data_IF_488951102044
#
_entry.id   IF_488951102044
#
_cell.length_a   1.000
_cell.length_b   1.000
_cell.length_c   1.000
_cell.angle_alpha   90.00
_cell.angle_beta   90.00
_cell.angle_gamma   90.00
#
_symmetry.space_group_name_H-M   'P 1'
#
loop_
_entity.id
_entity.type
_entity.pdbx_description
1 polymer ?
#
# COMPACT_ATOMS: atom_id res chain seq x y z
N UNK A 1 -3.97 -13.20 -5.04
CA UNK A 1 -3.97 -11.69 -5.30
C UNK A 1 -4.26 -10.60 -4.11
N UNK A 2 -5.52 -10.67 -3.92
CA UNK A 2 -5.58 -9.78 -2.59
C UNK A 2 -4.76 -9.31 -1.60
N UNK A 3 -4.02 -10.52 -1.08
CA UNK A 3 -2.98 -10.38 -0.06
C UNK A 3 -1.75 -9.69 -0.32
N UNK A 4 -1.39 -9.66 -1.93
CA UNK A 4 -0.15 -9.26 -2.54
C UNK A 4 -0.39 -7.81 -3.53
N UNK A 5 -1.72 -7.59 -3.23
CA UNK A 5 -2.24 -6.06 -3.64
C UNK A 5 -1.37 -4.92 -2.96
N UNK A 6 -1.01 -5.05 -2.03
CA UNK A 6 0.27 -4.14 -1.49
C UNK A 6 1.60 -3.80 -1.94
N UNK A 7 2.41 -5.21 -2.83
CA UNK A 7 3.39 -4.86 -3.52
C UNK A 7 2.98 -4.61 -5.23
N UNK A 8 1.98 -5.16 -5.59
CA UNK A 8 1.48 -4.91 -7.20
C UNK A 8 0.56 -3.95 -7.71
N UNK A 9 -0.41 -3.20 -6.92
CA UNK A 9 -1.30 -2.38 -6.76
C UNK A 9 -1.28 -1.30 -5.73
N UNK A 10 -0.72 -1.36 -4.97
CA UNK A 10 -0.42 -0.53 -3.74
C UNK A 10 -1.67 -0.49 -3.14
N UNK A 11 -2.67 -1.36 -2.48
CA UNK A 11 -3.69 -1.18 -2.64
C UNK A 11 -3.61 -2.97 -1.11
N UNK A 12 -4.47 -1.75 -0.29
CA UNK A 12 -4.70 -3.29 0.85
C UNK A 12 -5.91 -4.40 0.19
N UNK A 13 -6.01 -5.68 1.28
CA UNK A 13 -6.83 -6.84 0.26
C UNK A 13 -8.33 -6.45 0.42
N UNK A 14 -8.83 -5.53 1.22
CA UNK A 14 -10.53 -4.81 1.64
C UNK A 14 -10.07 -3.78 0.37
N UNK A 15 -9.60 -2.95 -0.02
CA UNK A 15 -9.53 -1.91 -1.64
C UNK A 15 -9.53 -2.46 -2.51
N UNK A 16 -8.92 -3.76 -2.70
CA UNK A 16 -9.08 -4.67 -3.51
C UNK A 16 -10.01 -6.20 -4.20
N UNK A 17 -10.71 -6.09 -3.24
CA UNK A 17 -11.67 -6.90 -3.01
C UNK A 17 -12.86 -6.32 -3.81
N UNK A 18 -13.19 -4.88 -2.58
CA UNK A 18 -14.27 -3.83 -2.94
C UNK A 18 -13.56 -3.49 -4.44
N UNK A 19 -12.50 -3.17 -5.28
CA UNK A 19 -12.45 -2.64 -6.69
C UNK A 19 -12.72 -4.24 -7.00
N UNK A 20 -12.41 -5.44 -6.82
CA UNK A 20 -13.05 -6.38 -7.89
C UNK A 20 -14.75 -6.55 -7.76
N UNK A 21 -15.00 -6.76 -6.46
CA UNK A 21 -16.45 -6.89 -6.72
C UNK A 21 -17.24 -5.59 -7.49
N UNK A 22 -16.76 -4.49 -8.17
CA UNK A 22 -17.32 -3.58 -8.62
C UNK A 22 -17.76 -3.77 -9.94
N UNK A 23 -17.07 -5.00 -10.84
CA UNK A 23 -16.88 -5.28 -12.09
C UNK A 23 -17.02 -6.76 -12.59
N UNK A 24 -16.54 -7.66 -11.07
CA UNK A 24 -15.99 -8.83 -11.75
C UNK A 24 -18.05 -9.88 -12.24
N UNK A 25 -19.04 -9.42 -12.26
CA UNK A 25 -19.96 -9.97 -12.90
C UNK A 25 -20.25 -9.66 -14.46
N UNK A 26 -19.53 -8.72 -14.72
CA UNK A 26 -18.96 -8.43 -16.23
C UNK A 26 -18.00 -9.12 -16.94
N UNK A 27 -16.61 -9.44 -15.75
CA UNK A 27 -15.75 -10.38 -16.03
C UNK A 27 -16.64 -11.86 -16.18
N UNK A 28 -16.94 -12.54 -15.12
CA UNK A 28 -17.69 -13.44 -15.36
C UNK A 28 -18.33 -14.20 -16.43
N UNK A 29 -19.46 -12.75 -16.91
CA UNK A 29 -20.24 -13.31 -18.08
C UNK A 29 -19.35 -12.91 -19.13
N UNK A 30 -18.29 -12.55 -19.71
CA UNK A 30 -17.69 -12.56 -20.94
C UNK A 30 -16.79 -13.82 -20.99
N UNK A 31 -16.52 -14.28 -19.85
CA UNK A 31 -15.37 -15.31 -19.66
C UNK A 31 -16.49 -17.22 -19.02
N UNK A 32 -17.21 -16.67 -19.65
CA UNK A 32 -18.27 -17.98 -19.90
C UNK A 32 -18.59 -18.72 -18.16
N UNK A 33 -18.60 -18.15 -17.21
CA UNK A 33 -18.61 -18.01 -16.06
C UNK A 33 -17.46 -18.85 -15.40
N UNK A 34 -16.29 -18.54 -15.87
CA UNK A 34 -14.48 -19.23 -15.57
C UNK A 34 -14.44 -18.59 -14.33
N UNK A 35 -14.42 -18.75 -13.21
CA UNK A 35 -14.60 -18.08 -11.78
C UNK A 35 -13.07 -17.88 -11.56
N UNK A 36 -12.00 -18.66 -12.39
CA UNK A 36 -10.30 -18.63 -11.89
C UNK A 36 -9.90 -17.73 -13.16
N UNK A 37 -10.26 -17.62 -14.54
CA UNK A 37 -10.03 -17.09 -15.36
C UNK A 37 -10.56 -15.71 -14.76
N UNK A 38 -11.97 -15.44 -14.49
CA UNK A 38 -12.42 -14.12 -14.43
C UNK A 38 -11.23 -13.06 -12.81
N UNK A 39 -10.92 -14.09 -11.87
CA UNK A 39 -9.99 -13.76 -10.86
C UNK A 39 -8.54 -13.31 -11.77
N UNK A 40 -8.30 -14.16 -12.41
CA UNK A 40 -6.96 -13.53 -12.86
C UNK A 40 -7.06 -12.26 -14.07
N UNK A 41 -7.80 -12.38 -15.25
CA UNK A 41 -8.20 -11.31 -15.77
C UNK A 41 -8.61 -9.70 -14.80
N UNK A 42 -8.98 -10.29 -13.38
CA UNK A 42 -9.32 -8.96 -12.79
C UNK A 42 -8.28 -8.19 -12.20
N UNK A 43 -7.31 -9.60 -11.64
CA UNK A 43 -6.27 -9.20 -10.91
C UNK A 43 -5.26 -8.25 -12.36
N UNK A 44 -5.05 -8.42 -13.08
CA UNK A 44 -4.69 -7.84 -14.56
C UNK A 44 -5.34 -6.45 -14.61
N UNK A 45 -6.74 -6.36 -14.39
CA UNK A 45 -7.59 -5.18 -14.40
C UNK A 45 -6.82 -4.42 -13.39
N UNK A 46 -7.09 -4.66 -12.23
CA UNK A 46 -5.99 -4.17 -10.97
C UNK A 46 -4.83 -3.03 -11.12
N UNK A 47 -4.15 -4.29 -11.60
CA UNK A 47 -2.98 -3.38 -11.77
C UNK A 47 -2.53 -2.91 -12.77
N UNK A 48 -3.50 -3.02 -13.43
CA UNK A 48 -3.16 -1.91 -15.13
C UNK A 48 -4.01 -0.42 -14.06
N UNK A 49 -5.01 -0.56 -13.18
CA UNK A 49 -5.55 0.69 -13.25
C UNK A 49 -4.57 1.22 -12.07
N UNK A 50 -3.85 0.54 -11.41
CA UNK A 50 -3.08 1.16 -10.21
C UNK A 50 -1.83 1.86 -11.45
N UNK A 51 -1.07 0.92 -12.02
CA UNK A 51 -0.30 1.30 -13.05
C UNK A 51 -0.50 2.42 -13.67
N UNK A 52 -1.45 2.71 -14.85
CA UNK A 52 -2.47 3.66 -15.01
C UNK A 52 -2.25 5.12 -14.03
N UNK A 53 -3.13 5.00 -12.96
CA UNK A 53 -2.87 6.18 -12.10
C UNK A 53 -1.50 6.68 -11.49
N UNK A 54 -0.78 5.63 -11.49
CA UNK A 54 0.93 5.96 -11.17
C UNK A 54 1.29 6.62 -12.13
N UNK A 55 1.57 6.15 -12.84
CA UNK A 55 2.30 6.72 -14.30
C UNK A 55 1.87 7.99 -14.83
N UNK A 56 0.39 8.34 -15.30
CA UNK A 56 -0.01 9.22 -15.91
C UNK A 56 -0.92 10.62 -14.96
N UNK A 57 -0.43 10.19 -13.85
CA UNK A 57 -0.88 10.99 -12.48
C UNK A 57 -2.21 10.98 -12.79
N UNK A 58 -3.17 10.37 -12.89
CA UNK A 58 -4.88 10.35 -12.99
C UNK A 58 -4.86 9.89 -11.29
N UNK A 59 -6.09 10.15 -10.47
CA UNK A 59 -6.76 9.96 -9.39
C UNK A 59 -7.07 8.32 -9.81
N UNK A 60 -6.46 7.49 -8.75
CA UNK A 60 -7.29 5.72 -8.89
C UNK A 60 -9.08 6.13 -9.10
N UNK A 61 -9.30 6.54 -8.54
CA UNK A 61 -10.88 6.39 -7.99
C UNK A 61 -11.27 7.03 -9.68
N UNK A 62 -11.00 8.06 -10.38
CA UNK A 62 -11.60 8.36 -11.97
C UNK A 62 -10.78 6.89 -12.89
N UNK A 63 -9.92 5.99 -12.51
CA UNK A 63 -9.64 5.22 -13.51
C UNK A 63 -10.25 3.86 -13.25
N UNK A 64 -10.85 3.60 -11.89
CA UNK A 64 -11.56 3.05 -11.41
C UNK A 64 -13.00 3.07 -11.94
N UNK A 65 -13.85 4.04 -11.94
CA UNK A 65 -14.67 4.39 -12.90
C UNK A 65 -14.81 4.40 -14.16
N UNK A 66 -13.73 4.62 -15.03
CA UNK A 66 -13.83 4.58 -16.49
C UNK A 66 -13.53 2.74 -15.97
N UNK A 67 -13.18 2.46 -15.80
CA UNK A 67 -13.59 0.39 -15.76
C UNK A 67 -14.87 0.14 -15.66
N UNK A 68 -15.44 0.29 -14.35
CA UNK A 68 -16.60 0.38 -14.27
C UNK A 68 -17.77 0.92 -15.18
N UNK A 69 -17.17 2.19 -16.12
CA UNK A 69 -18.19 2.14 -17.38
C UNK A 69 -18.13 0.94 -18.62
N UNK A 70 -16.44 0.96 -18.64
CA UNK A 70 -16.42 0.04 -19.67
C UNK A 70 -16.96 -1.67 -19.25
N UNK A 71 -17.13 -1.96 -18.53
CA UNK A 71 -17.77 -3.02 -17.95
C UNK A 71 -19.40 -3.52 -18.78
N UNK A 72 -19.89 -1.76 -18.10
CA UNK A 72 -21.56 -1.53 -18.98
C UNK A 72 -21.49 -1.40 -20.07
N UNK A 73 -20.19 -1.41 -20.80
CA UNK A 73 -19.99 -0.71 -22.27
C UNK A 73 -20.17 0.49 -22.33
N UNK A 74 -20.00 1.35 -21.64
CA UNK A 74 -19.72 2.82 -21.58
C UNK A 74 -18.24 3.51 -21.66
N UNK A 75 -18.07 4.11 -22.29
CA UNK A 75 -16.42 4.50 -22.87
C UNK A 75 -16.05 6.03 -22.99
N UNK A 76 -17.40 6.44 -22.34
CA UNK A 76 -17.27 8.13 -22.16
C UNK A 76 -15.96 8.56 -21.16
N UNK A 77 -15.61 7.53 -20.00
CA UNK A 77 -14.69 8.27 -19.19
C UNK A 77 -13.25 7.66 -19.96
N UNK A 78 -12.79 6.82 -21.25
CA UNK A 78 -11.73 6.56 -21.11
C UNK A 78 -10.46 7.50 -21.37
N UNK A 79 -10.83 8.38 -22.13
CA UNK A 79 -10.17 9.44 -21.45
C UNK A 79 -9.14 9.81 -20.28
N UNK A 80 -9.44 9.33 -19.29
CA UNK A 80 -9.33 9.13 -18.09
C UNK A 80 -7.71 8.83 -18.08
N UNK A 81 -7.73 7.29 -18.65
CA UNK A 81 -6.32 6.95 -18.76
C UNK A 81 -5.13 7.71 -19.41
N UNK A 82 -5.84 8.51 -20.10
CA UNK A 82 -4.53 9.30 -20.92
C UNK A 82 -4.06 8.64 -21.88
N UNK A 83 -4.54 7.40 -22.44
CA UNK A 83 -3.46 6.77 -23.14
C UNK A 83 -3.79 7.37 -25.10
N UNK A 84 -4.15 8.92 -25.15
CA UNK A 84 -4.42 9.59 -26.40
C UNK A 84 -5.98 9.11 -26.93
N UNK A 85 -6.76 8.27 -26.19
CA UNK A 85 -7.91 8.07 -27.29
C UNK A 85 -8.84 8.72 -26.41
N UNK A 86 -9.89 9.25 -27.07
CA UNK A 86 -11.33 10.17 -26.17
C UNK A 86 -12.35 9.03 -25.34
N UNK A 87 -13.31 9.63 -24.96
CA UNK A 87 -14.08 9.14 -24.76
C UNK A 87 -15.42 8.69 -25.28
N UNK A 88 -15.10 8.20 -26.49
CA UNK A 88 -16.21 7.78 -27.62
C UNK A 88 -15.88 6.22 -27.66
N UNK A 89 -17.26 5.44 -27.95
CA UNK A 89 -16.70 4.24 -28.27
C UNK A 89 -16.07 3.47 -29.73
N UNK A 90 -16.19 4.55 -30.71
CA UNK A 90 -15.04 4.72 -32.03
C UNK A 90 -14.10 5.09 -31.19
N UNK A 91 -13.55 5.82 -30.69
CA UNK A 91 -12.68 5.78 -29.61
C UNK A 91 -11.64 4.15 -29.21
N UNK A 92 -12.29 3.58 -28.14
CA UNK A 92 -12.43 2.55 -27.73
C UNK A 92 -12.31 1.56 -28.88
N UNK A 93 -13.20 1.38 -30.03
CA UNK A 93 -12.68 1.04 -31.23
C UNK A 93 -11.32 0.70 -31.40
N UNK A 94 -10.82 2.10 -31.61
CA UNK A 94 -9.47 2.43 -32.43
C UNK A 94 -8.44 1.83 -31.55
N UNK A 95 -8.91 1.93 -29.99
CA UNK A 95 -7.62 1.37 -28.88
C UNK A 95 -7.76 -0.40 -29.54
N UNK A 96 -8.49 -0.79 -29.15
CA UNK A 96 -8.68 -2.62 -29.84
C UNK A 96 -8.49 -3.06 -31.16
N UNK A 97 -8.73 -1.94 -32.18
CA UNK A 97 -7.99 -1.59 -33.40
C UNK A 97 -6.37 -1.91 -32.81
N UNK A 98 -5.98 -0.91 -32.42
CA UNK A 98 -4.62 -0.67 -32.31
C UNK A 98 -3.91 -1.78 -31.27
N UNK A 99 -4.35 -2.39 -30.36
CA UNK A 99 -4.04 -3.66 -29.15
C UNK A 99 -4.09 -4.53 -30.45
N UNK A 100 -4.46 -4.96 -31.29
CA UNK A 100 -4.83 -6.01 -32.25
C UNK A 100 -3.64 -6.51 -33.07
N UNK A 101 -3.00 -5.15 -33.52
CA UNK A 101 -2.07 -5.02 -34.33
C UNK A 101 -0.22 -4.95 -33.62
N UNK A 102 -0.46 -4.79 -32.56
CA UNK A 102 0.34 -4.87 -31.42
C UNK A 102 0.60 -6.53 -31.28
N UNK A 103 -0.60 -6.69 -30.62
CA UNK A 103 -0.50 -8.32 -30.44
C UNK A 103 -0.67 -9.70 -30.77
N UNK A 104 -1.39 -9.45 -32.30
CA UNK A 104 -2.06 -10.34 -33.07
C UNK A 104 -3.26 -10.84 -32.99
N UNK A 105 -3.64 -10.44 -31.63
CA UNK A 105 -5.35 -11.30 -31.60
C UNK A 105 -6.35 -9.75 -31.86
N UNK A 106 -7.35 -10.50 -32.18
CA UNK A 106 -8.71 -9.77 -32.28
C UNK A 106 -9.43 -9.57 -30.84
N UNK A 107 -9.79 -8.78 -30.65
CA UNK A 107 -10.80 -8.33 -29.89
C UNK A 107 -11.98 -7.94 -30.12
N UNK A 108 -12.81 -7.71 -29.41
CA UNK A 108 -14.46 -7.75 -29.50
C UNK A 108 -14.90 -6.81 -28.29
N UNK A 109 -15.42 -5.55 -28.56
CA UNK A 109 -15.92 -4.59 -27.80
C UNK A 109 -16.76 -4.95 -27.57
N UNK A 110 -17.44 -5.72 -27.51
CA UNK A 110 -18.97 -6.51 -27.01
C UNK A 110 -18.50 -6.95 -25.28
N UNK A 111 -17.14 -7.41 -25.28
CA UNK A 111 -16.20 -8.51 -24.36
C UNK A 111 -16.00 -7.73 -23.40
N UNK A 112 -16.06 -7.45 -22.21
CA UNK A 112 -15.13 -6.70 -20.83
C UNK A 112 -13.99 -7.60 -20.98
N UNK A 113 -13.58 -8.72 -20.99
CA UNK A 113 -12.48 -9.20 -21.20
C UNK A 113 -11.12 -8.77 -21.54
N UNK A 114 -11.83 -8.96 -22.82
CA UNK A 114 -11.12 -8.03 -24.72
C UNK A 114 -10.74 -6.75 -24.12
N UNK A 115 -11.53 -5.99 -23.98
CA UNK A 115 -11.53 -4.80 -23.65
C UNK A 115 -10.39 -4.89 -22.57
N UNK A 116 -10.48 -5.36 -21.45
CA UNK A 116 -9.51 -5.45 -20.42
C UNK A 116 -8.05 -5.80 -21.33
N UNK A 117 -8.17 -6.63 -21.82
CA UNK A 117 -6.72 -7.35 -22.37
C UNK A 117 -6.17 -6.33 -23.63
N UNK A 118 -7.22 -5.51 -24.22
CA UNK A 118 -6.82 -4.53 -25.42
C UNK A 118 -5.91 -3.32 -24.33
N UNK A 119 -6.24 -2.68 -23.59
CA UNK A 119 -6.03 -1.87 -22.22
C UNK A 119 -5.01 -1.99 -21.69
N UNK A 120 -4.77 -3.54 -21.22
CA UNK A 120 -3.50 -3.95 -20.87
C UNK A 120 -2.03 -4.16 -22.30
N UNK A 121 -2.62 -4.10 -23.50
CA UNK A 121 -2.07 -4.52 -24.18
C UNK A 121 -0.83 -3.03 -24.71
N UNK A 122 -2.06 -2.24 -25.03
CA UNK A 122 -2.00 -0.67 -24.85
C UNK A 122 -0.60 0.16 -24.22
N UNK A 123 -1.42 -0.24 -22.73
CA UNK A 123 -0.30 -0.15 -21.29
C UNK A 123 0.97 -0.72 -21.64
N UNK A 124 1.35 -1.84 -21.80
CA UNK A 124 2.63 -2.09 -22.14
C UNK A 124 3.29 -1.95 -23.10
N UNK A 125 2.96 -1.66 -24.22
CA UNK A 125 3.54 -0.79 -24.99
C UNK A 125 3.97 0.50 -25.10
N UNK A 126 3.33 1.34 -24.04
CA UNK A 126 3.85 2.74 -23.57
C UNK A 126 4.43 2.55 -22.29
N UNK A 127 5.11 1.21 -21.86
CA UNK A 127 5.57 1.35 -20.47
C UNK A 127 5.17 1.89 -19.18
N UNK A 128 3.46 1.62 -19.27
CA UNK A 128 3.15 1.89 -17.76
C UNK A 128 2.78 0.46 -17.17
N UNK A 129 2.52 -0.51 -17.67
CA UNK A 129 2.71 -1.76 -16.66
C UNK A 129 4.26 -2.11 -15.89
N UNK A 130 3.89 -2.89 -14.70
CA UNK A 130 4.48 -2.56 -13.46
C UNK A 130 5.01 -1.03 -12.58
N UNK A 131 4.66 -0.44 -13.21
CA UNK A 131 5.63 0.62 -12.44
C UNK A 131 4.88 1.06 -10.83
N UNK A 132 3.71 0.46 -10.66
CA UNK A 132 3.67 0.45 -9.10
C UNK A 132 4.23 -0.53 -8.43
N UNK A 133 4.40 -1.85 -8.84
CA UNK A 133 5.35 -2.94 -7.84
C UNK A 133 6.84 -1.80 -8.11
N UNK A 134 7.41 -1.87 -9.19
CA UNK A 134 8.69 -1.24 -9.57
C UNK A 134 9.14 0.22 -8.22
N UNK A 135 8.21 0.92 -7.92
CA UNK A 135 7.99 2.19 -7.40
C UNK A 135 7.50 2.06 -6.03
N UNK A 136 6.93 0.54 -5.26
CA UNK A 136 6.92 0.02 -4.07
C UNK A 136 8.47 -0.54 -4.04
N UNK A 137 9.08 -0.74 -4.90
CA UNK A 137 10.33 -1.65 -4.36
C UNK A 137 11.54 -0.73 -4.40
N UNK A 138 11.49 0.36 -5.25
CA UNK A 138 12.41 1.73 -5.56
C UNK A 138 12.67 2.94 -4.73
N UNK A 139 11.48 3.32 -4.62
CA UNK A 139 11.11 4.60 -4.67
C UNK A 139 10.58 4.62 -2.88
N UNK A 140 10.91 6.02 -2.41
CA UNK A 140 10.34 6.05 -1.03
C UNK A 140 9.00 6.41 -0.61
N UNK A 141 8.05 7.06 -1.53
CA UNK A 141 6.87 7.07 -1.72
C UNK A 141 6.21 6.16 -1.61
N UNK A 142 6.51 5.24 -3.05
CA UNK A 142 5.73 3.71 -3.21
C UNK A 142 6.18 3.13 -2.15
N UNK A 143 7.54 2.91 -1.50
CA UNK A 143 7.09 2.01 -0.26
C UNK A 143 6.63 2.05 0.70
N UNK A 144 6.39 3.45 1.09
CA UNK A 144 5.44 3.77 2.29
C UNK A 144 3.88 3.69 1.69
N UNK A 145 3.72 4.13 0.45
CA UNK A 145 1.87 3.77 0.11
C UNK A 145 2.01 2.13 0.08
N UNK A 146 3.03 1.11 -0.30
CA UNK A 146 3.12 -0.63 0.03
C UNK A 146 3.09 -0.56 1.41
N UNK A 147 4.16 -0.22 1.99
CA UNK A 147 3.72 -0.50 3.81
C UNK A 147 2.24 0.15 4.16
N UNK A 148 2.10 0.79 4.37
CA UNK A 148 0.56 1.11 4.73
C UNK A 148 -0.55 0.39 4.45
N UNK A 149 -0.50 -0.31 3.53
CA UNK A 149 -1.54 -0.98 2.87
C UNK A 149 -1.15 -2.28 3.12
N UNK A 150 -0.16 -3.14 2.98
CA UNK A 150 0.97 -4.04 3.77
C UNK A 150 0.41 -4.11 5.82
N UNK A 151 0.38 -2.80 6.22
CA UNK A 151 -0.16 -2.04 8.28
C UNK A 151 -1.49 -2.53 8.07
N UNK A 152 -2.65 -1.77 7.05
CA UNK A 152 -3.81 -2.15 7.09
C UNK A 152 -4.52 -3.86 6.87
N UNK A 153 -4.02 -4.32 5.77
CA UNK A 153 -3.96 -5.75 6.04
C UNK A 153 -3.70 -6.32 7.30
N UNK A 154 -2.81 -6.33 7.76
CA UNK A 154 -2.11 -6.43 9.44
C UNK A 154 -3.04 -6.57 10.65
N UNK A 155 -3.65 -5.21 10.31
CA UNK A 155 -4.75 -4.50 11.27
C UNK A 155 -6.22 -5.29 10.98
N UNK A 156 -6.38 -5.72 10.05
CA UNK A 156 -7.91 -6.21 9.76
C UNK A 156 -7.48 -7.26 9.86
N UNK A 157 -6.41 -8.53 9.81
CA UNK A 157 -6.40 -9.68 9.77
C UNK A 157 -6.21 -9.82 11.74
N UNK A 158 -6.58 -8.83 12.73
CA UNK A 158 -6.15 -9.04 13.81
C UNK A 158 -7.92 -9.52 14.34
N UNK A 159 -8.84 -8.94 13.45
CA UNK A 159 -10.17 -9.20 13.26
C UNK A 159 -10.51 -10.44 13.14
N UNK A 160 -9.51 -10.99 11.85
CA UNK A 160 -10.09 -12.02 11.23
C UNK A 160 -9.02 -13.77 12.11
N UNK A 161 -10.31 -14.08 12.13
CA UNK A 161 -9.96 -15.76 12.66
C UNK A 161 -9.30 -16.17 11.83
N UNK A 162 -9.24 -16.30 10.83
CA UNK A 162 -9.37 -17.22 9.82
C UNK A 162 -8.11 -16.91 8.84
N UNK A 163 -7.53 -15.60 9.33
CA UNK A 163 -6.55 -14.63 8.59
C UNK A 163 -4.96 -15.56 8.82
N UNK A 164 -4.10 -15.54 7.79
CA UNK A 164 -2.88 -15.97 7.91
C UNK A 164 -1.84 -15.05 8.89
N UNK A 165 -2.33 -14.66 10.24
CA UNK A 165 -1.87 -13.55 10.67
C UNK A 165 -0.22 -13.44 10.69
N UNK A 166 0.39 -14.49 10.68
CA UNK A 166 1.63 -15.01 10.77
C UNK A 166 2.13 -14.54 9.20
N UNK A 167 1.52 -14.73 8.25
CA UNK A 167 2.19 -14.29 6.20
C UNK A 167 1.92 -13.03 6.69
N UNK A 168 0.74 -12.13 7.01
CA UNK A 168 0.18 -10.59 7.05
C UNK A 168 1.32 -9.74 7.94
N UNK A 169 2.44 -10.62 9.56
CA UNK A 169 3.41 -10.08 9.89
C UNK A 169 4.46 -9.67 8.99
N UNK A 170 4.89 -10.95 8.30
CA UNK A 170 6.05 -11.43 7.98
C UNK A 170 5.94 -10.21 6.55
N UNK A 171 4.32 -9.90 6.07
CA UNK A 171 4.59 -8.80 4.92
C UNK A 171 5.09 -7.75 4.90
N UNK A 172 4.54 -7.21 6.55
CA UNK A 172 4.25 -5.73 6.97
C UNK A 172 5.65 -6.08 7.26
N UNK A 173 6.74 -6.41 8.21
CA UNK A 173 8.02 -6.64 8.22
C UNK A 173 8.91 -6.28 6.95
N UNK A 174 8.59 -7.11 5.93
CA UNK A 174 9.34 -7.11 4.74
C UNK A 174 9.13 -5.39 3.79
N UNK A 175 7.46 -5.37 4.24
CA UNK A 175 7.54 -3.73 3.80
C UNK A 175 8.36 -2.65 4.80
N UNK A 176 8.42 -2.87 5.76
CA UNK A 176 9.20 -1.93 6.74
C UNK A 176 10.52 -1.62 6.31
N UNK A 177 11.18 -2.68 6.25
CA UNK A 177 12.70 -3.24 5.49
C UNK A 177 12.74 -2.31 4.26
N UNK A 178 12.05 -2.58 3.39
CA UNK A 178 12.01 -1.73 1.96
C UNK A 178 11.92 -0.07 1.92
N UNK A 179 11.18 0.20 3.00
CA UNK A 179 10.98 1.90 3.34
C UNK A 179 12.03 2.17 3.92
N UNK A 180 12.83 1.29 4.84
CA UNK A 180 13.99 1.75 5.86
C UNK A 180 15.31 1.75 4.41
N UNK A 181 15.34 0.61 3.85
CA UNK A 181 16.17 0.52 2.49
C UNK A 181 16.05 1.79 1.53
N UNK A 182 14.75 2.24 1.06
CA UNK A 182 15.16 3.52 0.73
C UNK A 182 15.12 4.33 1.07
N UNK A 183 15.21 4.78 2.00
CA UNK A 183 15.56 6.13 3.24
C UNK A 183 16.76 5.98 3.22
N UNK A 184 17.15 5.52 4.08
CA UNK A 184 18.76 5.23 4.33
C UNK A 184 20.10 5.65 3.38
N UNK A 185 19.86 5.30 2.19
CA UNK A 185 21.04 5.80 1.63
C UNK A 185 20.65 7.43 1.44
N UNK A 186 19.51 8.11 1.08
CA UNK A 186 19.39 9.52 1.31
C UNK A 186 19.56 10.06 2.34
N UNK A 187 19.08 9.73 3.99
CA UNK A 187 19.70 9.88 5.30
C UNK A 187 20.83 10.20 5.09
N UNK A 188 21.65 8.89 4.78
CA UNK A 188 22.88 9.13 4.81
C UNK A 188 24.20 10.11 4.35
N UNK A 189 22.94 10.52 2.84
CA UNK A 189 23.39 11.90 1.89
C UNK A 189 23.61 12.78 2.61
N UNK A 190 22.16 13.07 3.27
CA UNK A 190 21.52 14.41 3.50
C UNK A 190 22.20 14.89 4.61
N UNK A 191 22.59 13.75 5.87
CA UNK A 191 22.85 14.49 6.85
C UNK A 191 24.32 15.07 6.57
N UNK A 192 25.23 15.09 6.02
CA UNK A 192 26.57 15.89 6.51
C UNK A 192 26.15 16.98 5.88
N UNK A 193 25.14 17.36 5.22
CA UNK A 193 25.01 18.70 3.99
C UNK A 193 23.93 18.99 4.57
N UNK A 194 23.17 18.86 5.81
CA UNK A 194 22.18 18.72 6.59
C UNK A 194 23.22 19.94 7.74
N UNK A 195 24.38 18.90 8.39
CA UNK A 195 25.13 19.33 9.42
C UNK A 195 26.39 20.76 9.10
N UNK A 196 26.28 20.74 7.41
CA UNK A 196 27.28 21.80 7.18
C UNK A 196 26.19 22.86 7.38
N UNK A 197 25.21 22.82 6.61
CA UNK A 197 24.54 24.37 6.61
C UNK A 197 23.76 24.38 7.99
N UNK A 198 23.41 23.44 8.66
CA UNK A 198 23.13 23.92 10.24
C UNK A 198 24.74 24.91 10.52
N UNK A 199 25.73 24.38 10.59
CA UNK A 199 27.22 25.28 10.81
C UNK A 199 26.70 26.80 10.53
N UNK A 200 26.48 26.56 9.41
CA UNK A 200 26.35 28.71 8.65
C UNK A 200 25.11 28.82 9.69
N UNK A 201 24.16 28.71 9.99
CA UNK A 201 22.89 29.04 10.93
C UNK A 201 23.15 29.07 12.20
N UNK A 202 24.06 28.09 12.76
CA UNK A 202 24.61 28.37 14.10
C UNK A 202 25.43 29.54 14.31
N UNK A 203 26.63 30.07 13.49
CA UNK A 203 27.34 30.84 13.41
C UNK A 203 26.36 32.09 13.87
N UNK A 204 25.44 31.84 12.91
CA UNK A 204 24.33 33.31 12.82
C UNK A 204 23.28 33.49 14.26
N UNK A 205 23.11 32.54 14.52
CA UNK A 205 22.29 31.90 15.92
C UNK A 205 22.93 32.05 17.33
N UNK A 206 24.41 31.67 17.01
CA UNK A 206 25.11 31.93 17.90
C UNK A 206 25.13 32.30 19.40
N UNK A 207 24.49 34.20 19.02
CA UNK A 207 24.33 35.57 19.73
C UNK A 207 22.95 35.10 20.69
N UNK A 208 22.31 34.28 19.85
CA UNK A 208 20.94 33.90 20.39
C UNK A 208 20.54 32.57 21.54
N UNK A 209 21.44 31.43 20.90
CA UNK A 209 21.96 30.25 21.97
C UNK A 209 21.82 30.40 23.28
N UNK A 210 22.67 31.63 23.72
CA UNK A 210 22.70 31.20 24.86
C UNK A 210 21.06 31.40 26.23
N UNK A 211 20.52 32.55 25.14
CA UNK A 211 19.48 33.33 25.68
C UNK A 211 18.20 31.76 26.02
N UNK A 212 17.81 31.16 24.25
CA UNK A 212 17.30 30.61 24.32
C UNK A 212 17.32 29.11 25.18
N UNK A 213 19.02 28.51 25.15
CA UNK A 213 18.96 27.51 26.39
C UNK A 213 18.30 27.80 27.68
N UNK A 214 18.92 29.16 28.07
CA UNK A 214 19.02 29.75 29.87
C UNK A 214 17.19 29.39 29.80
N UNK A 215 16.31 29.77 28.71
CA UNK A 215 14.69 29.92 29.03
C UNK A 215 14.38 28.37 28.74
N UNK A 216 14.61 27.67 27.85
CA UNK A 216 14.18 26.27 27.71
C UNK A 216 14.88 25.34 28.47
N UNK A 217 16.00 25.32 28.58
CA UNK A 217 16.68 24.24 29.41
C UNK A 217 15.73 23.35 30.45
N UNK A 218 15.79 25.20 31.77
CA UNK A 218 15.01 24.48 33.03
C UNK A 218 13.66 23.86 32.53
N UNK A 219 12.59 24.10 31.85
CA UNK A 219 11.32 23.12 32.06
C UNK A 219 11.60 22.39 30.88
N UNK A 220 12.61 21.97 29.90
CA UNK A 220 13.18 20.75 29.70
C UNK A 220 13.58 19.71 30.69
N UNK A 221 14.20 20.10 31.09
CA UNK A 221 14.93 19.45 32.67
C UNK A 221 13.70 19.13 33.65
N UNK A 222 12.78 19.89 34.01
CA UNK A 222 11.41 19.62 34.57
C UNK A 222 10.81 18.49 33.96
N UNK A 223 10.52 18.78 32.81
CA UNK A 223 9.22 17.87 32.30
C UNK A 223 9.82 16.17 31.91
N UNK A 224 11.19 16.21 31.82
CA UNK A 224 12.12 14.89 31.75
C UNK A 224 11.82 14.37 33.09
N UNK A 225 12.20 15.48 34.31
CA UNK A 225 12.09 14.84 35.57
C UNK A 225 10.81 14.44 36.09
N UNK A 226 9.50 15.28 35.45
CA UNK A 226 8.14 14.89 35.96
C UNK A 226 8.26 13.47 35.23
N UNK A 227 8.40 13.42 34.39
CA UNK A 227 8.58 11.92 33.41
C UNK A 227 9.26 10.32 34.01
N UNK A 228 10.33 10.78 34.24
CA UNK A 228 11.14 9.95 35.07
C UNK A 228 10.51 9.63 36.75
N UNK A 229 9.64 10.76 37.32
CA UNK A 229 9.05 10.04 38.51
C UNK A 229 8.35 9.63 38.03
N UNK A 230 7.16 10.21 37.22
CA UNK A 230 5.78 9.08 36.84
C UNK A 230 6.65 7.50 36.55
N UNK A 231 7.37 7.18 35.73
CA UNK A 231 7.85 5.73 35.26
C UNK A 231 8.46 5.07 36.71
N UNK A 232 8.97 5.69 37.29
CA UNK A 232 9.61 5.28 38.88
C UNK A 232 8.40 4.88 39.76
N UNK A 233 7.48 5.89 39.89
CA UNK A 233 6.24 5.96 40.57
C UNK A 233 5.09 4.58 39.99
N UNK A 234 5.36 4.18 39.03
CA UNK A 234 4.35 2.91 38.03
C UNK A 234 5.18 2.02 38.53
N UNK A 235 6.42 1.57 38.53
CA UNK A 235 7.27 0.28 38.71
C UNK A 235 6.64 -0.49 39.81
N UNK A 236 6.16 0.08 41.18
CA UNK A 236 5.58 -1.11 42.39
C UNK A 236 3.90 -1.26 41.79
N UNK A 237 3.25 -0.80 41.21
CA UNK A 237 2.33 -1.43 40.64
C UNK A 237 2.65 -2.44 39.45
N UNK A 238 3.01 -1.95 38.49
CA UNK A 238 3.87 -3.06 37.36
C UNK A 238 4.32 -4.24 38.37
N UNK A 239 5.57 -4.09 39.73
CA UNK A 239 5.60 -5.09 39.98
C UNK A 239 4.32 -5.71 40.64
N UNK A 240 3.41 -5.19 41.57
CA UNK A 240 1.90 -5.83 41.67
C UNK A 240 1.50 -6.71 41.01
N UNK A 241 1.40 -6.02 39.94
CA UNK A 241 0.11 -6.93 38.63
C UNK A 241 1.83 -8.18 38.24
N UNK A 242 2.89 -7.90 38.05
CA UNK A 242 3.78 -9.06 38.15
C UNK A 242 3.78 -10.51 39.17
N UNK A 243 3.38 -9.74 40.24
CA UNK A 243 3.28 -10.98 41.24
C UNK A 243 2.22 -11.45 41.78
N UNK A 244 1.13 -10.83 41.08
CA UNK A 244 -0.45 -11.16 40.84
C UNK A 244 -0.47 -12.44 39.56
N UNK A 245 0.11 -12.01 38.77
CA UNK A 245 0.08 -13.11 37.20
C UNK A 245 1.21 -14.32 37.32
N UNK A 246 2.19 -14.49 38.17
CA UNK A 246 3.01 -15.11 38.47
C UNK A 246 2.25 -16.30 39.03
N UNK A 247 1.58 -16.33 40.19
CA UNK A 247 1.33 -17.21 41.12
C UNK A 247 -0.31 -18.47 39.59
N UNK A 248 -0.82 -17.30 39.12
CA UNK A 248 -1.64 -17.72 38.44
C UNK A 248 -1.60 -18.39 37.29
N UNK A 249 -0.57 -17.96 36.75
CA UNK A 249 0.07 -18.95 35.66
C UNK A 249 1.09 -20.10 36.28
N UNK A 250 1.62 -19.77 36.95
CA UNK A 250 1.39 -21.48 38.19
C UNK A 250 1.03 -22.67 38.36
N UNK A 251 -0.56 -21.94 38.46
CA UNK A 251 -2.15 -22.74 38.90
C UNK A 251 -1.85 -23.16 37.91
N UNK A 252 -2.17 -22.49 36.51
CA UNK A 252 -3.03 -23.00 35.49
C UNK A 252 -1.68 -24.01 35.06
N UNK A 253 0.01 -23.97 34.53
CA UNK A 253 0.55 -25.28 34.45
C UNK A 253 0.46 -25.98 35.30
N UNK A 254 0.69 -26.54 36.42
CA UNK A 254 0.40 -27.54 37.44
C UNK A 254 -1.26 -28.05 37.31
N UNK A 255 -2.49 -27.56 36.87
CA UNK A 255 -3.41 -27.82 36.84
C UNK A 255 -3.90 -29.14 35.11
N UNK A 256 -2.99 -28.24 34.32
CA UNK A 256 -2.68 -28.92 32.61
C UNK A 256 -1.58 -29.98 32.74
N UNK A 257 -0.27 -29.96 33.22
CA UNK A 257 0.47 -31.00 33.49
C UNK A 257 0.00 -32.04 33.52
N UNK A 258 -1.18 -32.79 34.44
CA UNK A 258 -1.48 -34.08 34.87
C UNK A 258 -2.05 -34.86 33.93
N UNK A 259 -2.70 -33.48 32.86
CA UNK A 259 -3.80 -33.93 31.90
C UNK A 259 -2.84 -34.05 30.33
N UNK A 260 -1.80 -34.00 30.56
CA UNK A 260 -0.58 -34.21 29.24
C UNK A 260 0.10 -34.85 29.38
N UNK A 261 0.08 -36.03 30.72
CA UNK A 261 0.52 -37.08 31.07
C UNK A 261 -0.07 -38.17 30.94
#
# INVERSE_FOLDING_TARGET
YANDAYKTAGMSANEYMETVTSFSASLLASMNNDTAAAAEKANVAITDMSDNANKMGTDISLIQNAYNGFAKQNYTMLDNLKLGYGGTKEEMQRLLDDASKLSGIKYDISSYSDVVDAIHVVQTEMGITETTAKEASTTIEGSVSSMSSAWDNWVAGMADSEANFSQLTSNLVDSIVTVVGNIAPRVIETVPRLVSGLGEIVEQLATYIPQVIQELLPPLMSGVQDLLNTLVGMLPEMISIIGQIIPTIIDTLLTILPQLL
#
